data_IF_527043133341
#
_entry.id   IF_527043133341
#
_cell.length_a   1.000
_cell.length_b   1.000
_cell.length_c   1.000
_cell.angle_alpha   90.00
_cell.angle_beta   90.00
_cell.angle_gamma   90.00
#
_symmetry.space_group_name_H-M   'P 1'
#
loop_
_entity.id
_entity.type
_entity.pdbx_description
1 polymer ?
#
# COMPACT_ATOMS: atom_id res chain seq x y z
N UNK A 1 2.75 -1.69 8.61
CA UNK A 1 2.29 -3.29 8.30
C UNK A 1 1.37 -2.82 7.67
N UNK A 2 0.64 -3.45 6.39
CA UNK A 2 -0.73 -3.89 5.69
C UNK A 2 -1.83 -4.47 7.46
N UNK A 3 -2.50 -3.73 7.44
CA UNK A 3 -3.23 -4.63 8.46
C UNK A 3 -3.89 -5.86 7.68
N UNK A 4 -4.35 -6.65 8.63
CA UNK A 4 -5.06 -7.90 8.40
C UNK A 4 -6.57 -7.65 7.34
N UNK A 5 -6.49 -6.84 7.10
CA UNK A 5 -8.23 -6.24 6.79
C UNK A 5 -7.60 -5.87 5.84
N UNK A 6 -6.74 -4.75 5.18
CA UNK A 6 -6.33 -4.66 3.52
C UNK A 6 -6.01 -5.85 2.96
N UNK A 7 -5.57 -6.84 3.72
CA UNK A 7 -4.98 -8.14 2.72
C UNK A 7 -6.16 -8.99 2.60
N UNK A 8 -7.26 -8.70 3.60
CA UNK A 8 -8.62 -9.47 3.07
C UNK A 8 -9.14 -8.72 1.96
N UNK A 9 -9.45 -7.59 1.85
CA UNK A 9 -10.27 -6.83 0.61
C UNK A 9 -9.46 -6.87 -0.23
N UNK A 10 -8.02 -6.95 -0.49
CA UNK A 10 -7.33 -6.91 -1.79
C UNK A 10 -7.63 -8.59 -2.19
N UNK A 11 -7.70 -9.61 -1.23
CA UNK A 11 -8.00 -11.08 -1.70
C UNK A 11 -9.58 -11.22 -2.19
N UNK A 12 -10.25 -10.49 -1.52
CA UNK A 12 -11.95 -10.67 -2.15
C UNK A 12 -11.80 -9.54 -3.54
N UNK A 13 -10.97 -9.16 -4.19
CA UNK A 13 -10.78 -7.85 -5.34
C UNK A 13 -10.01 -9.39 -6.28
N UNK A 14 -9.27 -10.00 -6.08
CA UNK A 14 -8.21 -10.88 -6.53
C UNK A 14 -9.30 -11.86 -7.12
N UNK A 15 -9.91 -12.58 -6.23
CA UNK A 15 -10.83 -13.48 -6.02
C UNK A 15 -12.31 -13.00 -7.23
N UNK A 16 -12.79 -12.17 -7.15
CA UNK A 16 -13.38 -11.44 -8.13
C UNK A 16 -12.55 -11.56 -9.44
N UNK A 17 -11.19 -11.05 -9.72
CA UNK A 17 -10.64 -11.06 -11.06
C UNK A 17 -10.26 -12.47 -11.52
N UNK A 18 -10.34 -13.51 -10.42
CA UNK A 18 -10.06 -15.12 -10.95
C UNK A 18 -8.24 -15.39 -11.10
N UNK A 19 -8.01 -14.45 -9.91
CA UNK A 19 -5.79 -14.96 -9.83
C UNK A 19 -5.98 -16.15 -8.92
N UNK A 20 -5.45 -16.78 -9.06
CA UNK A 20 -4.54 -18.00 -8.06
C UNK A 20 -3.78 -17.92 -7.04
N UNK A 21 -3.90 -18.73 -6.36
CA UNK A 21 -2.62 -18.08 -5.06
C UNK A 21 -1.54 -17.67 -5.31
N UNK A 22 -0.93 -18.03 -5.95
CA UNK A 22 0.80 -17.80 -6.20
C UNK A 22 0.48 -15.99 -7.34
N UNK A 23 -0.68 -16.01 -7.93
CA UNK A 23 -0.94 -14.27 -7.97
C UNK A 23 -1.31 -13.72 -7.83
N UNK A 24 -2.26 -13.84 -6.63
CA UNK A 24 -2.58 -13.24 -5.71
C UNK A 24 -1.32 -12.81 -4.81
N UNK A 25 -0.64 -14.23 -4.21
CA UNK A 25 1.04 -13.67 -3.55
C UNK A 25 1.64 -12.40 -4.35
N UNK A 26 1.85 -12.49 -5.74
CA UNK A 26 2.82 -12.17 -6.44
C UNK A 26 1.94 -10.24 -6.53
N UNK A 27 0.90 -10.28 -7.12
CA UNK A 27 -0.14 -9.44 -6.52
C UNK A 27 -0.12 -8.22 -5.37
N UNK A 28 -0.05 -9.24 -4.53
CA UNK A 28 -0.34 -8.60 -3.24
C UNK A 28 1.54 -7.84 -2.91
N UNK A 29 2.54 -8.49 -3.32
CA UNK A 29 3.95 -7.75 -3.43
C UNK A 29 3.98 -6.56 -4.14
N UNK A 30 3.25 -6.52 -5.34
CA UNK A 30 3.16 -5.76 -5.87
C UNK A 30 2.53 -4.53 -5.51
N UNK A 31 1.12 -4.87 -4.54
CA UNK A 31 0.53 -3.55 -3.84
C UNK A 31 1.05 -2.95 -2.73
N UNK A 32 2.07 -4.05 -2.31
CA UNK A 32 2.40 -3.65 -0.63
C UNK A 32 4.03 -2.42 -1.16
N UNK A 33 4.33 -2.81 -1.93
CA UNK A 33 5.57 -2.22 -3.15
C UNK A 33 5.04 -0.18 -3.15
N UNK A 34 3.43 -0.32 -3.43
CA UNK A 34 2.78 0.92 -4.23
C UNK A 34 2.44 1.32 -3.11
N UNK A 35 1.77 0.71 -2.25
CA UNK A 35 1.60 1.16 -1.34
C UNK A 35 2.56 1.73 -0.03
N UNK A 36 3.70 1.63 0.31
CA UNK A 36 4.35 1.89 0.99
C UNK A 36 5.15 3.32 0.39
N UNK A 37 5.26 3.20 -1.13
CA UNK A 37 6.09 4.43 -1.83
C UNK A 37 4.69 5.45 -1.56
N UNK A 38 3.20 5.21 -2.02
CA UNK A 38 2.40 6.37 -1.56
C UNK A 38 2.73 6.90 0.18
N UNK A 39 2.54 6.04 0.51
CA UNK A 39 2.70 6.12 2.49
C UNK A 39 3.50 6.82 2.58
N UNK A 40 4.63 7.00 1.74
CA UNK A 40 6.25 8.04 2.11
C UNK A 40 6.27 8.94 2.07
N UNK A 41 5.44 9.41 0.51
CA UNK A 41 4.91 10.78 0.35
C UNK A 41 3.78 11.84 1.10
N UNK A 42 3.08 10.60 2.10
CA UNK A 42 2.26 10.94 2.81
C UNK A 42 2.91 11.61 4.42
N UNK A 43 4.19 10.96 4.90
CA UNK A 43 4.73 11.01 5.76
C UNK A 43 6.08 11.67 5.55
N UNK A 44 6.50 12.28 4.38
CA UNK A 44 7.89 12.74 3.83
C UNK A 44 8.33 13.87 4.69
N UNK A 45 7.67 15.10 4.77
CA UNK A 45 7.74 16.27 5.16
C UNK A 45 8.26 16.06 6.68
N UNK A 46 7.89 14.92 7.53
CA UNK A 46 8.64 14.53 8.94
C UNK A 46 10.01 14.05 8.57
N UNK A 47 10.43 13.65 7.76
CA UNK A 47 11.78 13.19 7.35
C UNK A 47 12.86 14.05 7.15
N UNK A 48 14.19 13.97 7.32
CA UNK A 48 15.29 14.68 7.24
C UNK A 48 15.15 14.58 5.82
N UNK A 49 16.04 15.20 5.81
CA UNK A 49 16.89 15.66 4.01
C UNK A 49 17.63 14.29 4.24
N UNK A 50 18.70 14.09 4.91
CA UNK A 50 19.34 12.80 5.00
C UNK A 50 18.62 11.29 5.01
N UNK A 51 17.34 11.41 5.52
CA UNK A 51 16.30 10.51 5.63
C UNK A 51 16.01 9.81 3.57
N UNK A 52 15.61 11.39 4.04
CA UNK A 52 14.65 11.05 2.74
C UNK A 52 15.40 10.38 1.38
N UNK A 53 17.11 11.08 1.21
CA UNK A 53 18.23 10.96 -0.12
C UNK A 53 18.83 8.91 0.64
N UNK A 54 18.16 8.61 1.53
CA UNK A 54 18.41 7.20 1.93
C UNK A 54 17.48 6.81 1.15
N UNK A 55 15.55 6.85 1.43
CA UNK A 55 15.24 6.06 1.40
C UNK A 55 15.07 6.23 -0.97
N UNK A 56 15.62 7.44 -1.13
CA UNK A 56 15.69 7.44 -2.92
C UNK A 56 16.68 6.43 -3.18
N UNK A 57 18.22 6.16 -2.35
CA UNK A 57 19.18 5.66 -3.16
C UNK A 57 18.34 3.91 -2.47
N UNK A 58 18.13 3.80 -1.80
CA UNK A 58 17.87 2.37 -1.61
C UNK A 58 16.65 2.11 -2.14
N UNK A 59 15.65 2.86 -2.52
CA UNK A 59 14.62 2.76 -4.10
C UNK A 59 14.87 2.82 -5.29
N UNK A 60 16.14 3.59 -5.74
CA UNK A 60 16.73 3.56 -7.07
C UNK A 60 17.46 2.00 -7.15
N UNK A 61 18.36 1.51 -5.83
CA UNK A 61 18.99 0.46 -6.10
C UNK A 61 17.97 -1.17 -5.90
N UNK A 62 16.58 -0.60 -5.93
CA UNK A 62 15.67 -1.88 -4.99
C UNK A 62 16.64 -2.61 -4.18
N UNK A 63 17.15 -2.59 -3.82
CA UNK A 63 18.23 -3.23 -2.39
C UNK A 63 18.18 -2.96 -1.01
N UNK A 64 18.13 -2.93 0.01
CA UNK A 64 17.97 -2.45 1.23
C UNK A 64 17.92 -3.81 2.87
N UNK A 65 19.18 -3.24 3.01
CA UNK A 65 19.22 -4.02 4.58
C UNK A 65 18.24 -3.34 5.49
N UNK A 66 17.72 -4.12 5.97
CA UNK A 66 16.65 -4.29 6.59
C UNK A 66 17.35 -3.79 8.50
N UNK A 67 18.49 -4.46 8.59
CA UNK A 67 19.28 -3.96 9.63
C UNK A 67 19.57 -2.88 9.47
N UNK A 68 19.56 -2.15 8.55
CA UNK A 68 20.33 -0.87 8.62
C UNK A 68 20.05 0.14 9.55
N UNK A 69 20.60 0.77 10.24
CA UNK A 69 20.00 1.53 11.46
C UNK A 69 19.14 2.86 10.80
N UNK A 70 19.43 3.20 9.94
CA UNK A 70 18.60 4.53 9.15
C UNK A 70 17.26 3.56 8.83
N UNK A 71 16.76 2.48 8.52
CA UNK A 71 15.57 1.98 9.07
C UNK A 71 14.79 1.99 10.62
N UNK A 72 15.42 2.10 11.72
CA UNK A 72 14.90 2.22 12.60
C UNK A 72 14.23 3.59 12.89
N UNK A 73 15.52 4.17 12.83
CA UNK A 73 15.88 6.02 13.17
C UNK A 73 14.56 6.68 11.71
N UNK A 74 14.31 6.17 10.93
CA UNK A 74 13.15 6.51 10.08
C UNK A 74 11.97 5.84 10.68
N UNK A 75 11.82 4.76 11.25
CA UNK A 75 10.64 4.40 12.06
C UNK A 75 10.43 4.94 13.32
N UNK A 76 11.09 5.50 13.90
CA UNK A 76 11.26 6.06 15.27
C UNK A 76 10.63 7.80 15.06
N UNK A 77 10.97 8.27 13.72
CA UNK A 77 10.53 9.45 13.21
C UNK A 77 9.12 9.37 13.07
N UNK A 78 8.82 8.51 12.55
CA UNK A 78 7.48 8.31 11.95
C UNK A 78 6.42 8.14 13.32
N UNK A 79 6.81 7.20 14.19
CA UNK A 79 6.29 6.90 15.19
C UNK A 79 6.01 7.94 16.30
N UNK A 80 7.14 9.30 16.14
CA UNK A 80 6.79 10.43 16.96
C UNK A 80 6.40 11.24 16.10
N UNK A 81 6.29 11.69 15.03
CA UNK A 81 5.37 12.31 14.46
C UNK A 81 3.99 12.48 14.22
N UNK A 82 3.79 10.88 14.60
CA UNK A 82 2.15 11.07 14.36
C UNK A 82 1.87 9.75 15.27
N UNK A 83 0.61 9.91 15.46
CA UNK A 83 0.17 9.17 16.43
C UNK A 83 -0.80 7.85 15.60
N UNK A 84 -0.65 6.90 16.31
CA UNK A 84 -1.19 5.64 15.85
C UNK A 84 -2.07 5.52 15.09
N UNK A 85 -3.13 6.65 15.52
CA UNK A 85 -4.82 6.79 14.65
C UNK A 85 -4.15 7.21 13.57
N UNK A 86 -3.63 8.08 13.67
CA UNK A 86 -3.63 9.38 12.59
C UNK A 86 -2.72 8.85 11.32
N UNK A 87 -1.66 7.48 11.74
CA UNK A 87 -0.88 6.74 11.01
C UNK A 87 -1.84 5.62 10.19
N UNK A 88 -2.92 5.36 11.07
CA UNK A 88 -4.22 4.86 10.53
C UNK A 88 -4.80 5.25 9.42
N UNK A 89 -5.56 6.37 10.27
CA UNK A 89 -6.30 7.37 9.01
C UNK A 89 -5.30 7.56 7.45
N UNK A 90 -4.57 7.89 7.35
CA UNK A 90 -2.97 8.25 6.55
C UNK A 90 -3.14 7.13 5.82
N UNK A 91 -2.86 5.77 6.43
CA UNK A 91 -2.70 4.49 6.06
C UNK A 91 -4.26 4.28 5.31
N UNK A 92 -5.50 4.01 5.65
CA UNK A 92 -6.72 3.96 5.33
C UNK A 92 -6.88 4.72 3.61
N UNK A 93 -6.69 5.93 3.95
CA UNK A 93 -7.19 7.43 3.00
C UNK A 93 -6.19 6.65 1.81
N UNK A 94 -4.51 6.39 1.85
CA UNK A 94 -3.75 5.68 0.79
C UNK A 94 -4.38 4.47 0.45
N UNK A 95 -4.44 3.86 1.22
CA UNK A 95 -5.20 2.10 0.84
C UNK A 95 -6.39 2.44 -0.36
N UNK A 96 -7.48 3.06 -0.15
CA UNK A 96 -8.44 3.31 -0.65
C UNK A 96 -8.49 4.14 -1.96
N UNK A 97 -7.13 4.60 -2.52
CA UNK A 97 -6.90 5.58 -3.16
C UNK A 97 -5.95 4.87 -4.38
N UNK A 98 -5.17 4.05 -4.01
CA UNK A 98 -4.62 2.76 -4.85
C UNK A 98 -5.44 1.92 -5.03
N UNK A 99 -7.06 1.30 -4.28
CA UNK A 99 -7.18 0.42 -4.33
C UNK A 99 -8.55 0.40 -5.58
N UNK A 100 -9.48 1.80 -5.17
CA UNK A 100 -10.14 2.38 -5.54
C UNK A 100 -9.63 2.58 -7.71
N UNK A 101 -8.39 3.27 -7.44
CA UNK A 101 -7.78 3.18 -8.67
C UNK A 101 -7.36 1.75 -9.47
N UNK A 102 -6.89 0.93 -9.09
CA UNK A 102 -6.74 -0.47 -9.46
C UNK A 102 -7.83 -1.21 -9.66
N UNK A 103 -9.34 -1.05 -8.71
CA UNK A 103 -10.56 -1.63 -9.59
C UNK A 103 -11.02 -0.73 -10.55
N UNK A 104 -11.11 0.91 -10.66
CA UNK A 104 -11.45 1.53 -11.80
C UNK A 104 -11.12 0.71 -12.98
N UNK A 105 -9.94 0.70 -13.50
CA UNK A 105 -8.88 0.14 -14.30
C UNK A 105 -9.31 -1.17 -14.43
N UNK A 106 -9.53 -2.11 -13.91
CA UNK A 106 -9.64 -3.58 -14.16
C UNK A 106 -11.25 -3.61 -14.45
N UNK A 107 -12.13 -3.28 -13.78
CA UNK A 107 -13.52 -2.53 -14.16
C UNK A 107 -14.03 -2.48 -15.85
N UNK A 108 -13.20 -1.47 -16.04
CA UNK A 108 -12.94 -1.39 -18.09
C UNK A 108 -12.68 -2.82 -18.56
N UNK A 109 -11.78 -3.89 -18.27
CA UNK A 109 -11.73 -5.43 -18.57
C UNK A 109 -12.53 -6.40 -18.88
N UNK A 110 -13.37 -6.14 -17.54
CA UNK A 110 -14.22 -7.40 -17.15
C UNK A 110 -15.63 -7.03 -17.44
N UNK A 111 -16.21 -8.18 -17.50
CA UNK A 111 -17.99 -8.51 -17.61
C UNK A 111 -18.47 -7.35 -16.28
N UNK A 112 -19.79 -6.87 -16.72
CA UNK A 112 -20.18 -5.82 -16.06
C UNK A 112 -20.64 -7.02 -14.69
N UNK A 113 -21.12 -7.94 -14.32
CA UNK A 113 -20.69 -8.42 -13.09
C UNK A 113 -20.10 -8.54 -12.25
N UNK A 114 -18.28 -8.67 -12.70
CA UNK A 114 -17.49 -8.89 -12.02
C UNK A 114 -17.40 -6.99 -11.76
N UNK A 115 -17.34 -6.73 -12.86
CA UNK A 115 -17.72 -4.69 -12.30
C UNK A 115 -18.34 -4.61 -11.02
N UNK A 116 -19.55 -4.51 -11.05
CA UNK A 116 -20.15 -4.62 -9.90
C UNK A 116 -20.13 -5.42 -8.89
N UNK A 117 -19.64 -6.40 -8.73
CA UNK A 117 -18.41 -6.92 -7.42
C UNK A 117 -17.50 -5.91 -7.08
N UNK A 118 -16.54 -5.72 -8.10
CA UNK A 118 -16.13 -4.81 -7.78
C UNK A 118 -15.89 -3.37 -6.73
N UNK A 119 -17.07 -2.98 -7.36
CA UNK A 119 -17.63 -1.06 -6.46
C UNK A 119 -18.21 -2.22 -5.68
N UNK A 120 -19.13 -3.56 -5.61
CA UNK A 120 -19.43 -3.42 -4.02
C UNK A 120 -18.30 -3.84 -2.82
N UNK A 121 -16.93 -4.31 -3.55
CA UNK A 121 -15.87 -4.40 -2.23
C UNK A 121 -15.38 -2.93 -1.95
N UNK A 122 -15.08 -1.92 -3.03
CA UNK A 122 -14.94 -1.17 -2.49
C UNK A 122 -15.97 0.32 -1.64
N UNK A 123 -17.37 0.09 -1.80
CA UNK A 123 -18.03 0.57 -0.75
C UNK A 123 -18.40 0.12 0.14
N UNK A 124 -17.60 -1.24 0.74
CA UNK A 124 -17.55 -1.41 2.16
C UNK A 124 -16.51 -0.86 2.61
N UNK A 125 -15.36 -0.32 2.53
CA UNK A 125 -14.08 0.38 3.17
C UNK A 125 -14.35 1.88 3.09
#
# INVERSE_FOLDING_TARGET
MIKGQYKKVLWEVFDVLGFLDDEKERALEGFKKKFASEMFKEVENNLSQNQRQWIAQVTAKKEYDKNDPVVSQIQETINSAYPEDELYQRSHKVFKKILSSYVDFMSQKVSSEKSEKLTSILNKI
#
